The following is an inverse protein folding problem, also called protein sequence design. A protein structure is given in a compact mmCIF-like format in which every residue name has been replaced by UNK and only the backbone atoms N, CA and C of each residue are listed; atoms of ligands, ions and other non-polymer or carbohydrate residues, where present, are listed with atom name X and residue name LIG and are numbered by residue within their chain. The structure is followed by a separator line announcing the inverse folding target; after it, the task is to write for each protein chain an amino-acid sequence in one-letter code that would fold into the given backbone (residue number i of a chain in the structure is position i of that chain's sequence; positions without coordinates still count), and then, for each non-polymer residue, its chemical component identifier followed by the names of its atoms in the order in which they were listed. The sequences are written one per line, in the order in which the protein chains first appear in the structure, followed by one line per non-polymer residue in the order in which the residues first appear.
data_IF_251732971678
#
_entry.id   IF_251732971678
#
_cell.length_a   1.000
_cell.length_b   1.000
_cell.length_c   1.000
_cell.angle_alpha   90.00
_cell.angle_beta   90.00
_cell.angle_gamma   90.00
#
_symmetry.space_group_name_H-M   'P 1'
#
loop_
_entity.id
_entity.type
_entity.pdbx_description
1 polymer ?
#
# COMPACT_ATOMS: atom_id res chain seq x y z
N UNK A 1 -7.58 -18.27 -46.23
CA UNK A 1 -6.70 -17.88 -45.44
C UNK A 1 -7.00 -16.77 -45.22
N UNK A 2 -7.31 -16.38 -43.88
CA UNK A 2 -6.96 -14.91 -42.98
C UNK A 2 -7.83 -15.15 -41.74
N UNK A 3 -6.77 -15.53 -40.43
CA UNK A 3 -7.06 -14.93 -39.55
C UNK A 3 -6.56 -13.38 -39.22
N UNK A 4 -7.50 -13.27 -38.58
CA UNK A 4 -7.80 -11.92 -38.11
C UNK A 4 -6.87 -11.71 -36.81
N UNK A 5 -6.34 -11.14 -36.06
CA UNK A 5 -4.66 -11.30 -35.12
C UNK A 5 -5.57 -10.71 -34.22
N UNK A 6 -4.81 -11.60 -33.08
CA UNK A 6 -4.99 -11.30 -31.89
C UNK A 6 -5.00 -9.99 -31.45
N UNK A 7 -6.24 -9.46 -30.80
CA UNK A 7 -6.11 -8.32 -30.19
C UNK A 7 -6.72 -8.42 -28.86
N UNK A 8 -5.49 -8.44 -27.94
CA UNK A 8 -5.47 -8.42 -26.57
C UNK A 8 -6.16 -7.02 -25.69
N UNK A 9 -7.93 -7.46 -26.08
CA UNK A 9 -8.57 -6.39 -25.24
C UNK A 9 -8.78 -7.27 -23.88
N UNK A 10 -7.39 -6.80 -22.99
CA UNK A 10 -7.76 -6.58 -21.47
C UNK A 10 -8.48 -5.94 -21.24
N UNK A 11 -9.62 -6.61 -20.49
CA UNK A 11 -10.67 -5.75 -20.27
C UNK A 11 -10.58 -5.10 -19.18
N UNK A 12 -10.77 -3.36 -19.84
CA UNK A 12 -10.68 -2.55 -18.78
C UNK A 12 -12.07 -2.91 -17.90
N UNK A 13 -11.86 -2.74 -16.39
CA UNK A 13 -13.68 -3.28 -15.60
C UNK A 13 -13.11 -4.29 -14.59
N UNK A 14 -11.73 -4.92 -14.30
CA UNK A 14 -12.37 -6.63 -13.41
C UNK A 14 -12.16 -5.54 -12.39
N UNK A 15 -13.49 -5.56 -11.31
CA UNK A 15 -13.44 -5.75 -10.12
C UNK A 15 -13.71 -7.08 -9.57
N UNK A 16 -12.17 -7.98 -9.59
CA UNK A 16 -11.71 -8.71 -9.03
C UNK A 16 -10.84 -8.24 -8.06
N UNK A 17 -10.50 -8.62 -7.01
CA UNK A 17 -9.50 -8.40 -6.04
C UNK A 17 -8.29 -8.26 -6.94
N UNK A 18 -7.21 -7.33 -6.87
CA UNK A 18 -6.41 -7.06 -7.36
C UNK A 18 -5.37 -8.07 -6.08
N UNK A 19 -4.72 -9.12 -7.50
CA UNK A 19 -3.89 -10.08 -7.00
C UNK A 19 -2.68 -8.86 -6.12
N UNK A 20 -2.23 -9.68 -5.32
CA UNK A 20 -1.17 -8.88 -4.50
C UNK A 20 0.14 -8.65 -5.58
N UNK A 21 0.44 -9.41 -6.54
CA UNK A 21 0.90 -9.42 -6.95
C UNK A 21 0.42 -8.09 -7.99
N UNK A 22 -0.43 -7.39 -8.23
CA UNK A 22 -1.05 -6.82 -9.49
C UNK A 22 -0.99 -5.35 -8.46
N UNK A 23 -1.13 -5.57 -7.04
CA UNK A 23 -1.49 -3.97 -5.81
C UNK A 23 0.05 -3.75 -5.82
N UNK A 24 1.29 -4.63 -6.17
CA UNK A 24 2.33 -3.99 -5.89
C UNK A 24 3.06 -3.26 -7.29
N UNK A 25 2.48 -4.40 -9.05
CA UNK A 25 2.51 -2.95 -10.17
C UNK A 25 2.08 -1.95 -9.93
N UNK A 26 0.77 -1.86 -8.79
CA UNK A 26 -0.35 -0.53 -9.17
C UNK A 26 0.77 0.56 -8.31
N UNK A 27 1.02 0.22 -7.76
CA UNK A 27 1.91 0.89 -5.89
C UNK A 27 3.36 1.21 -6.89
N UNK A 28 4.09 0.77 -7.47
CA UNK A 28 5.18 0.64 -8.28
C UNK A 28 5.46 1.77 -9.32
N UNK A 29 3.99 1.43 -9.86
CA UNK A 29 4.09 2.38 -11.35
C UNK A 29 3.61 3.98 -10.76
N UNK A 30 2.75 3.92 -9.55
CA UNK A 30 2.00 5.08 -9.27
C UNK A 30 3.22 5.80 -8.28
N UNK A 31 3.94 5.30 -7.55
CA UNK A 31 5.64 5.72 -7.06
C UNK A 31 6.64 6.42 -7.98
N UNK A 32 6.46 5.75 -9.43
CA UNK A 32 7.37 5.68 -10.01
C UNK A 32 6.71 7.22 -10.95
N UNK A 33 5.38 7.09 -11.20
CA UNK A 33 5.11 8.04 -11.78
C UNK A 33 5.08 9.76 -11.03
N UNK A 34 5.05 9.50 -9.64
CA UNK A 34 4.28 10.33 -8.54
C UNK A 34 6.49 11.37 -8.52
N UNK A 35 7.52 10.38 -8.88
CA UNK A 35 8.72 10.77 -8.63
C UNK A 35 9.33 11.40 -10.28
N UNK A 36 8.27 10.96 -10.90
CA UNK A 36 8.25 11.64 -12.54
C UNK A 36 8.08 12.79 -12.20
N UNK A 37 6.64 13.06 -11.62
CA UNK A 37 6.16 14.36 -12.09
C UNK A 37 6.57 15.02 -10.61
N UNK A 38 6.81 15.22 -9.93
CA UNK A 38 7.12 15.51 -8.53
C UNK A 38 7.27 17.20 -8.69
N UNK A 39 6.42 17.64 -8.09
CA UNK A 39 6.35 18.96 -8.06
C UNK A 39 6.68 20.00 -6.45
N UNK A 40 6.95 21.58 -6.47
CA UNK A 40 6.77 22.00 -5.15
C UNK A 40 5.16 22.03 -4.77
N UNK A 41 4.94 21.26 -3.68
CA UNK A 41 3.61 21.45 -3.31
C UNK A 41 3.39 20.06 -3.29
N UNK A 42 3.65 19.25 -3.47
CA UNK A 42 2.78 17.53 -3.94
C UNK A 42 2.96 17.01 -2.48
N UNK A 43 1.90 16.61 -1.73
CA UNK A 43 1.77 16.03 -0.72
C UNK A 43 2.10 14.57 -1.21
N UNK A 44 3.03 13.65 0.60
CA UNK A 44 2.65 13.14 0.74
C UNK A 44 2.48 12.36 2.09
N UNK A 45 2.12 11.00 2.23
CA UNK A 45 1.81 10.67 2.88
C UNK A 45 2.32 10.24 3.96
N UNK A 46 2.49 9.44 5.08
CA UNK A 46 3.07 9.00 6.25
C UNK A 46 2.30 7.32 6.53
N UNK A 47 3.11 6.32 6.21
CA UNK A 47 2.62 4.94 6.61
C UNK A 47 3.76 4.47 7.84
N UNK A 48 2.83 3.85 8.88
CA UNK A 48 3.76 3.23 9.81
C UNK A 48 4.89 1.72 8.65
N UNK A 49 5.56 1.71 9.41
CA UNK A 49 6.39 1.15 8.88
C UNK A 49 6.35 -0.61 8.68
N UNK A 50 5.88 -0.66 9.88
CA UNK A 50 5.45 -2.28 10.04
C UNK A 50 4.40 -2.87 9.37
N UNK A 51 3.12 -1.94 9.06
CA UNK A 51 2.11 -1.77 8.02
C UNK A 51 2.70 -1.90 6.61
N UNK A 52 3.68 -1.51 6.37
CA UNK A 52 4.46 -0.84 5.15
C UNK A 52 5.13 -2.47 4.60
N UNK A 53 5.68 -2.79 5.58
CA UNK A 53 6.23 -4.69 5.92
C UNK A 53 5.33 -5.45 5.86
N UNK A 54 4.70 -5.48 6.36
CA UNK A 54 3.42 -6.56 6.47
C UNK A 54 2.74 -6.26 4.80
N UNK A 55 2.81 -4.90 4.63
CA UNK A 55 2.15 -4.86 2.66
C UNK A 55 2.79 -5.61 2.23
N UNK A 56 4.49 -5.43 2.14
CA UNK A 56 5.12 -5.99 1.06
C UNK A 56 5.62 -7.74 1.74
N UNK A 57 5.29 -8.02 2.14
CA UNK A 57 5.30 -9.16 2.86
C UNK A 57 3.92 -9.89 1.54
N UNK A 58 2.71 -9.36 1.98
CA UNK A 58 1.34 -9.70 1.47
C UNK A 58 1.91 -9.51 0.03
N UNK A 59 2.38 -8.64 -0.43
CA UNK A 59 2.59 -8.43 -2.09
C UNK A 59 3.95 -9.11 -2.90
N UNK A 60 4.83 -10.22 -1.80
CA UNK A 60 5.33 -11.07 -2.33
C UNK A 60 6.80 -10.41 -2.55
N UNK A 61 7.07 -8.95 -2.12
CA UNK A 61 8.18 -8.60 -1.64
C UNK A 61 9.04 -9.19 -1.57
N UNK A 62 8.69 -9.44 -0.19
CA UNK A 62 10.40 -10.69 0.72
C UNK A 62 10.17 -12.35 0.33
N UNK A 63 8.71 -12.93 -0.46
CA UNK A 63 9.32 -14.29 -0.94
C UNK A 63 10.55 -14.82 -1.48
N UNK A 64 11.35 -14.02 -1.34
CA UNK A 64 12.77 -14.72 -2.12
C UNK A 64 13.83 -15.88 -1.27
N UNK A 65 12.96 -16.83 -0.33
CA UNK A 65 13.70 -17.66 0.35
C UNK A 65 12.38 -19.18 0.02
N UNK A 66 12.91 -19.53 -1.49
CA UNK A 66 11.84 -20.53 -2.25
C UNK A 66 12.39 -21.98 -1.20
N UNK A 67 12.74 -22.11 0.19
CA UNK A 67 13.65 -22.68 0.82
C UNK A 67 12.70 -23.10 1.92
N UNK A 68 11.57 -22.66 2.41
CA UNK A 68 10.85 -23.04 3.89
C UNK A 68 9.60 -23.46 3.23
N UNK A 69 9.13 -24.65 3.55
CA UNK A 69 7.81 -25.35 2.99
C UNK A 69 6.67 -24.76 4.28
N UNK A 70 7.14 -24.31 5.10
CA UNK A 70 6.72 -23.13 6.30
C UNK A 70 5.72 -21.91 5.24
N UNK A 71 6.59 -21.64 4.51
CA UNK A 71 5.75 -20.31 3.72
C UNK A 71 4.87 -20.12 2.91
N UNK A 72 4.45 -21.18 2.47
CA UNK A 72 3.48 -21.65 1.65
C UNK A 72 2.89 -22.31 1.88
N UNK A 73 2.08 -22.44 3.22
CA UNK A 73 1.12 -22.64 4.34
C UNK A 73 0.48 -21.11 4.62
N UNK A 74 1.44 -20.41 5.12
CA UNK A 74 0.70 -18.62 4.86
C UNK A 74 0.56 -17.96 3.68
N UNK A 75 -0.29 -18.43 3.10
CA UNK A 75 -0.56 -17.16 2.09
C UNK A 75 -1.02 -15.49 3.47
N UNK A 76 -0.24 -14.69 3.26
CA UNK A 76 0.45 -13.86 3.77
C UNK A 76 -1.36 -12.88 3.47
N UNK A 77 -2.13 -12.34 4.70
CA UNK A 77 -3.62 -11.78 4.94
C UNK A 77 -3.12 -10.76 4.45
N UNK A 78 -4.30 -10.39 3.98
CA UNK A 78 -4.27 -9.27 3.35
C UNK A 78 -4.03 -8.23 5.05
N UNK A 79 -2.83 -7.08 4.84
CA UNK A 79 -3.01 -6.25 6.00
C UNK A 79 -3.97 -5.78 6.50
N UNK A 80 -4.19 -5.58 7.50
CA UNK A 80 -5.28 -4.98 8.50
C UNK A 80 -5.59 -3.50 8.02
N UNK A 81 -6.19 -2.82 8.84
CA UNK A 81 -5.91 -1.18 8.67
C UNK A 81 -4.79 -0.69 8.45
N UNK A 82 -4.38 0.25 7.78
CA UNK A 82 -3.44 1.46 8.12
C UNK A 82 -2.95 1.63 9.79
N UNK A 83 -2.47 1.09 10.26
CA UNK A 83 -2.04 1.58 11.98
C UNK A 83 -1.24 2.37 11.97
N UNK A 84 -1.25 3.95 12.07
CA UNK A 84 -0.07 5.41 12.27
C UNK A 84 -0.65 5.16 13.86
N UNK A 85 -1.08 4.01 14.78
CA UNK A 85 -0.81 4.79 16.10
C UNK A 85 0.14 5.07 16.55
N UNK A 86 1.08 3.79 16.40
CA UNK A 86 2.50 3.82 17.15
C UNK A 86 3.38 5.38 16.41
N UNK A 87 2.75 6.36 15.84
CA UNK A 87 3.39 7.37 14.92
C UNK A 87 3.01 8.16 16.04
N UNK A 88 1.91 8.38 16.65
CA UNK A 88 1.34 9.68 16.94
C UNK A 88 1.75 9.88 18.46
N UNK A 89 2.22 10.74 18.99
CA UNK A 89 2.10 10.74 20.71
C UNK A 89 0.58 10.80 21.00
N UNK A 90 -0.01 10.15 22.44
CA UNK A 90 -1.39 10.02 22.88
C UNK A 90 -0.96 10.52 23.80
N UNK A 91 -0.58 12.04 23.82
CA UNK A 91 -0.54 12.65 24.89
C UNK A 91 -2.03 13.89 24.78
N UNK A 92 -2.52 13.17 25.90
CA UNK A 92 -4.02 13.57 26.29
C UNK A 92 -3.70 15.42 26.70
N UNK A 93 -3.13 15.74 25.87
CA UNK A 93 -3.34 17.46 25.79
C UNK A 93 -5.45 17.72 26.32
N UNK A 94 -5.33 18.81 27.49
CA UNK A 94 -6.04 18.94 27.75
C UNK A 94 -7.87 19.30 26.97
N UNK A 95 -7.45 19.49 25.80
CA UNK A 95 -8.37 19.75 24.30
C UNK A 95 -8.71 19.15 23.33
N UNK A 96 -7.95 17.66 23.37
CA UNK A 96 -8.86 16.60 23.01
C UNK A 96 -8.29 16.51 21.57
N UNK A 97 -7.77 17.37 20.84
CA UNK A 97 -8.14 17.63 18.96
C UNK A 97 -6.59 17.40 18.34
N UNK A 98 -5.42 17.07 18.86
CA UNK A 98 -4.58 17.05 18.05
C UNK A 98 -3.34 16.01 18.78
N UNK A 99 -3.40 15.11 17.22
CA UNK A 99 -2.48 13.90 17.66
C UNK A 99 -1.20 14.13 17.07
N UNK A 100 -0.26 14.49 17.55
CA UNK A 100 0.45 15.11 17.61
C UNK A 100 1.75 13.63 16.74
N UNK A 101 2.72 13.60 15.53
CA UNK A 101 3.60 12.99 15.35
C UNK A 101 5.03 12.84 16.34
N UNK A 102 5.42 11.52 16.64
CA UNK A 102 6.04 11.56 17.43
C UNK A 102 7.54 11.93 17.34
N UNK A 103 8.45 13.07 18.17
CA UNK A 103 8.99 13.69 17.63
C UNK A 103 10.77 13.01 17.22
N UNK A 104 10.73 11.78 17.14
CA UNK A 104 12.26 10.61 16.74
C UNK A 104 11.50 9.84 15.98
N UNK A 105 10.41 9.99 15.39
CA UNK A 105 9.97 9.06 13.95
C UNK A 105 11.29 9.05 12.71
N UNK A 106 12.00 7.82 12.39
CA UNK A 106 12.93 7.73 11.50
C UNK A 106 12.20 7.52 10.26
N UNK A 107 12.68 8.00 8.73
CA UNK A 107 11.94 7.60 7.27
C UNK A 107 12.88 6.18 7.10
N UNK A 108 11.82 5.13 7.06
CA UNK A 108 12.70 3.89 6.97
C UNK A 108 12.74 3.18 7.83
N UNK A 109 12.64 3.46 9.42
CA UNK A 109 12.62 2.84 10.32
C UNK A 109 11.58 2.58 10.79
N UNK A 110 10.50 3.73 11.64
CA UNK A 110 9.67 4.08 12.28
C UNK A 110 8.06 4.47 11.14
N UNK A 111 8.31 4.67 9.77
CA UNK A 111 7.41 5.49 9.04
C UNK A 111 8.05 5.39 7.30
N UNK A 112 7.26 5.17 6.42
CA UNK A 112 7.64 5.21 5.28
C UNK A 112 6.68 6.16 4.57
N UNK A 113 7.19 7.31 3.60
CA UNK A 113 6.80 8.28 2.78
C UNK A 113 6.46 7.91 1.76
N UNK A 114 5.07 7.74 1.56
CA UNK A 114 4.11 7.39 0.23
C UNK A 114 3.55 8.84 -0.33
N UNK A 115 3.90 8.75 -1.84
CA UNK A 115 2.86 9.73 -2.47
C UNK A 115 1.86 9.71 -2.87
N UNK A 116 1.15 11.06 -2.35
CA UNK A 116 -0.52 11.22 -2.63
C UNK A 116 -1.20 9.70 -3.50
N UNK A 117 -0.89 9.67 -4.53
CA UNK A 117 -1.07 8.66 -5.43
C UNK A 117 -1.11 7.06 -4.82
N UNK A 118 -0.47 7.26 -4.37
CA UNK A 118 -0.12 5.79 -3.41
C UNK A 118 -1.08 5.33 -2.47
N UNK A 119 -1.03 6.57 -1.60
CA UNK A 119 -1.65 6.57 -0.32
C UNK A 119 -3.34 6.41 -0.65
N UNK A 120 -4.02 6.91 -1.56
CA UNK A 120 -5.25 7.02 -2.15
C UNK A 120 -5.63 5.41 -2.76
N UNK A 121 -4.43 5.25 -3.22
CA UNK A 121 -4.82 3.29 -3.45
C UNK A 121 -4.91 2.64 -2.98
N UNK A 122 -3.78 2.75 -2.05
CA UNK A 122 -4.05 1.35 -0.57
C UNK A 122 -5.11 1.92 0.03
N UNK A 123 -5.26 2.88 0.55
CA UNK A 123 -6.74 3.21 1.22
C UNK A 123 -8.51 2.74 0.22
N UNK A 124 -7.79 3.03 -1.13
CA UNK A 124 -9.20 2.42 -1.76
C UNK A 124 -9.52 1.10 -1.78
N UNK A 125 -8.20 -0.01 -1.99
CA UNK A 125 -8.30 -1.25 -1.75
C UNK A 125 -8.89 -1.72 -0.33
N UNK A 126 -8.57 -0.67 1.11
CA UNK A 126 -9.37 -0.63 2.00
C UNK A 126 -10.82 -0.54 2.38
N UNK A 127 -11.40 0.30 1.82
CA UNK A 127 -12.56 1.13 1.89
C UNK A 127 -13.58 0.72 0.64
N UNK A 128 -12.97 0.19 -0.55
CA UNK A 128 -14.01 -0.78 -0.99
C UNK A 128 -14.62 -2.07 -0.84
N UNK A 129 -14.09 -2.47 0.32
CA UNK A 129 -14.54 -3.65 1.10
C UNK A 129 -16.25 -3.19 1.64
N UNK A 130 -16.98 -2.03 1.89
CA UNK A 130 -17.59 -1.51 2.54
C UNK A 130 -18.98 -1.11 1.31
N UNK A 131 -18.98 -1.68 0.42
CA UNK A 131 -20.28 -1.23 -0.63
C UNK A 131 -20.99 -2.56 -0.86
N UNK A 132 -21.47 -3.40 0.46
CA UNK A 132 -22.38 -4.58 0.69
C UNK A 132 -22.83 -4.47 2.00
N UNK A 133 -23.76 -3.68 2.35
CA UNK A 133 -24.67 -3.72 3.31
C UNK A 133 -25.70 -3.29 3.41
#
# INVERSE_FOLDING_TARGET
MTIPSSEGFLAEGSCLPCTPEEEKDIVARLKREAEDNLKDGDLFYLISSRWWSDWQQYVGLDRFDENSEESLLLMPSRPGEIDNSKLVVEELYFDGEERELQQNLQEGQDYTLVPQAVWRKLLSWRTSDDLTG
#
